data_IF_104365856570
#
_entry.id   IF_104365856570
#
_cell.length_a   1.000
_cell.length_b   1.000
_cell.length_c   1.000
_cell.angle_alpha   90.00
_cell.angle_beta   90.00
_cell.angle_gamma   90.00
#
_symmetry.space_group_name_H-M   'P 1'
#
loop_
_entity.id
_entity.type
_entity.pdbx_description
1 polymer ?
#
# COMPACT_ATOMS: atom_id res chain seq x y z
N UNK A 1 55.16 -23.28 -6.99
CA UNK A 1 54.44 -22.54 -7.38
C UNK A 1 53.37 -23.20 -8.23
N UNK A 2 52.43 -23.72 -7.95
CA UNK A 2 51.42 -24.45 -8.57
C UNK A 2 50.24 -23.88 -8.37
N UNK A 3 49.43 -23.45 -9.04
CA UNK A 3 47.96 -22.59 -9.62
C UNK A 3 46.87 -23.66 -8.51
N UNK A 4 45.92 -22.99 -7.68
CA UNK A 4 45.09 -23.50 -7.35
C UNK A 4 43.68 -23.56 -8.12
N UNK A 5 43.08 -24.45 -8.65
CA UNK A 5 41.83 -24.96 -9.12
C UNK A 5 40.71 -25.01 -8.17
N UNK A 6 39.96 -23.03 -7.87
CA UNK A 6 38.53 -23.54 -7.30
C UNK A 6 37.69 -23.87 -7.80
N UNK A 7 36.73 -24.88 -7.42
CA UNK A 7 35.32 -25.31 -7.85
C UNK A 7 34.46 -25.11 -7.16
N UNK A 8 33.93 -24.17 -6.37
CA UNK A 8 32.89 -23.68 -5.54
C UNK A 8 31.88 -24.45 -6.43
N UNK A 9 31.16 -25.44 -6.27
CA UNK A 9 29.69 -25.91 -6.88
C UNK A 9 28.43 -24.83 -5.83
N UNK A 10 28.11 -24.26 -6.85
CA UNK A 10 26.67 -23.66 -5.98
C UNK A 10 25.58 -24.46 -5.79
N UNK A 11 25.19 -24.73 -5.06
CA UNK A 11 23.80 -25.42 -4.59
C UNK A 11 22.84 -24.22 -5.01
N UNK A 12 22.08 -23.93 -6.07
CA UNK A 12 21.41 -22.88 -5.96
C UNK A 12 20.17 -23.52 -5.36
N UNK A 13 20.15 -23.30 -3.96
CA UNK A 13 18.52 -23.77 -3.26
C UNK A 13 17.36 -22.80 -4.39
N UNK A 14 16.74 -24.04 -5.04
CA UNK A 14 15.27 -23.78 -5.86
C UNK A 14 14.39 -23.20 -4.49
N UNK A 15 14.89 -21.49 -4.48
CA UNK A 15 13.95 -20.38 -3.87
C UNK A 15 12.43 -20.58 -4.94
N UNK A 16 11.60 -21.08 -4.27
CA UNK A 16 10.14 -20.76 -4.75
C UNK A 16 9.81 -19.07 -5.03
N UNK A 17 9.52 -18.84 -6.57
CA UNK A 17 9.40 -17.81 -6.71
C UNK A 17 9.33 -16.61 -5.94
N UNK A 18 9.51 -15.92 -5.40
CA UNK A 18 8.71 -14.15 -4.59
C UNK A 18 7.11 -14.71 -4.96
N UNK A 19 6.27 -14.80 -4.33
CA UNK A 19 4.69 -14.31 -4.26
C UNK A 19 4.76 -13.04 -4.78
N UNK A 20 3.78 -12.71 -5.52
CA UNK A 20 4.12 -11.46 -6.07
C UNK A 20 3.64 -10.79 -5.40
N UNK A 21 4.36 -9.72 -4.71
CA UNK A 21 4.36 -8.45 -4.06
C UNK A 21 3.37 -7.97 -4.38
N UNK A 22 2.33 -7.11 -3.76
CA UNK A 22 1.12 -6.25 -4.52
C UNK A 22 2.46 -4.78 -4.10
N UNK A 23 2.42 -4.29 -5.70
CA UNK A 23 3.74 -3.60 -6.07
C UNK A 23 4.16 -2.98 -4.95
N UNK A 24 5.62 -3.03 -4.47
CA UNK A 24 6.89 -2.46 -2.78
C UNK A 24 6.19 -1.38 -3.71
N UNK A 25 6.10 -0.47 -1.76
CA UNK A 25 5.67 1.10 -1.80
C UNK A 25 6.17 2.02 -2.82
N UNK A 26 7.25 1.21 -2.94
CA UNK A 26 8.46 2.42 -4.26
C UNK A 26 7.45 2.41 -5.53
N UNK A 27 6.78 1.32 -6.26
CA UNK A 27 5.77 1.51 -7.37
C UNK A 27 5.02 2.74 -6.97
N UNK A 28 4.07 2.36 -5.36
CA UNK A 28 2.63 2.98 -4.95
C UNK A 28 3.25 4.32 -5.73
N UNK A 29 4.08 5.16 -5.00
CA UNK A 29 5.21 5.88 -4.68
C UNK A 29 4.93 6.56 -5.74
N UNK A 30 5.76 5.93 -6.79
CA UNK A 30 6.07 6.34 -8.20
C UNK A 30 5.01 6.40 -8.68
N UNK A 31 3.96 5.90 -8.90
CA UNK A 31 2.50 6.06 -9.81
C UNK A 31 2.15 7.45 -8.67
N UNK A 32 1.63 7.42 -7.45
CA UNK A 32 0.97 8.31 -6.63
C UNK A 32 1.72 9.94 -7.46
N UNK A 33 2.79 10.30 -7.23
CA UNK A 33 4.12 10.90 -7.91
C UNK A 33 3.57 11.57 -9.48
N UNK A 34 3.33 10.34 -10.19
CA UNK A 34 2.88 10.64 -11.58
C UNK A 34 1.52 11.26 -11.60
N UNK A 35 0.85 11.18 -10.42
CA UNK A 35 -0.48 11.76 -10.49
C UNK A 35 -0.45 13.21 -9.69
N UNK A 36 0.81 13.66 -9.41
CA UNK A 36 1.14 14.68 -8.80
C UNK A 36 0.54 14.60 -7.06
N UNK A 37 1.08 13.57 -6.73
CA UNK A 37 0.28 13.51 -4.53
C UNK A 37 1.79 12.39 -4.92
N UNK A 38 2.40 13.76 -3.67
CA UNK A 38 3.68 13.33 -3.05
C UNK A 38 3.31 12.21 -1.56
N UNK A 39 4.32 11.32 -1.22
CA UNK A 39 4.35 10.90 -0.01
C UNK A 39 5.29 11.18 0.95
N UNK A 40 5.21 11.22 1.95
CA UNK A 40 5.87 11.15 3.44
C UNK A 40 5.56 10.56 4.50
N UNK A 41 6.11 10.00 5.50
CA UNK A 41 6.50 9.61 6.95
C UNK A 41 5.96 8.26 6.74
N UNK A 42 6.69 7.49 6.05
CA UNK A 42 6.33 6.22 5.31
C UNK A 42 6.46 5.28 6.86
N UNK A 43 5.38 4.93 7.57
CA UNK A 43 5.48 3.39 8.41
C UNK A 43 5.04 2.73 8.18
N UNK A 44 5.75 1.49 8.23
CA UNK A 44 6.02 0.32 7.46
C UNK A 44 5.20 -1.05 8.77
N UNK A 45 4.24 -1.94 8.79
CA UNK A 45 3.41 -2.58 9.43
C UNK A 45 2.29 -1.98 10.22
N UNK A 46 2.05 -0.45 9.92
CA UNK A 46 1.04 0.30 10.27
C UNK A 46 -0.38 0.38 10.23
N UNK A 47 -1.26 -0.65 10.50
CA UNK A 47 -2.57 -0.47 10.08
C UNK A 47 -3.25 0.61 10.48
N UNK A 48 -2.75 0.95 12.05
CA UNK A 48 -3.32 1.94 12.59
C UNK A 48 -4.36 1.36 13.57
N UNK A 49 -4.45 0.42 13.62
CA UNK A 49 -5.47 -0.85 14.75
C UNK A 49 -4.66 -2.06 15.18
N UNK A 50 -5.29 -2.85 15.74
CA UNK A 50 -4.41 -3.75 16.53
C UNK A 50 -5.00 -5.16 16.11
N UNK A 51 -5.32 -5.25 14.61
CA UNK A 51 -5.37 -6.39 13.88
C UNK A 51 -4.38 -6.95 13.46
N UNK A 52 -3.53 -8.05 13.70
CA UNK A 52 -2.07 -8.41 13.50
C UNK A 52 -2.50 -8.67 12.17
N UNK A 53 -3.22 -9.16 11.91
CA UNK A 53 -3.28 -9.85 10.12
C UNK A 53 -3.68 -8.45 8.68
N UNK A 54 -4.03 -7.39 9.46
CA UNK A 54 -4.04 -6.55 8.49
C UNK A 54 -2.59 -5.35 9.04
N UNK A 55 -1.80 -5.61 9.97
CA UNK A 55 -0.80 -5.06 10.21
C UNK A 55 0.66 -5.36 9.40
N UNK A 56 0.52 -6.75 9.21
CA UNK A 56 1.62 -7.15 8.57
C UNK A 56 2.05 -6.55 6.95
N UNK A 57 0.39 -6.60 6.06
CA UNK A 57 0.67 -5.59 4.58
C UNK A 57 0.42 -4.18 4.79
N UNK A 58 0.36 -3.41 5.88
CA UNK A 58 -0.21 -2.66 5.89
C UNK A 58 1.06 -1.42 5.79
N UNK A 59 1.23 -0.11 5.47
CA UNK A 59 1.65 0.89 5.50
C UNK A 59 0.70 2.38 5.74
N UNK A 60 1.22 3.29 6.50
CA UNK A 60 1.10 4.24 6.76
C UNK A 60 1.92 5.54 6.60
N UNK A 61 1.43 6.70 5.49
CA UNK A 61 2.14 7.91 4.93
C UNK A 61 1.17 8.96 5.10
N UNK A 62 2.13 10.22 4.90
CA UNK A 62 1.04 11.29 5.17
C UNK A 62 1.10 11.61 3.05
N UNK A 63 0.21 11.90 2.88
CA UNK A 63 -0.58 11.84 1.14
C UNK A 63 -0.62 13.38 0.98
N UNK A 64 0.08 14.47 -0.41
CA UNK A 64 -0.52 15.92 -0.45
C UNK A 64 -0.18 16.01 -1.90
N UNK A 65 -0.38 17.26 -2.36
CA UNK A 65 -0.30 17.80 -3.62
C UNK A 65 -1.88 17.78 -4.05
N UNK A 66 -2.20 18.82 -5.48
CA UNK A 66 -3.38 19.14 -6.19
C UNK A 66 -4.27 20.09 -5.59
N UNK A 67 -5.15 19.25 -4.77
CA UNK A 67 -6.35 20.25 -3.83
C UNK A 67 -5.83 20.26 -2.59
N UNK A 68 -5.39 19.49 -2.48
CA UNK A 68 -5.39 18.70 -0.76
C UNK A 68 -4.19 19.47 0.01
N UNK A 69 -4.69 21.14 0.55
CA UNK A 69 -4.16 21.75 1.38
C UNK A 69 -2.93 21.32 2.67
N UNK A 70 -3.96 20.57 3.47
CA UNK A 70 -3.01 19.94 4.03
C UNK A 70 -2.90 18.26 3.68
N UNK A 71 -1.49 17.48 4.01
CA UNK A 71 -1.47 16.64 3.78
C UNK A 71 -2.40 15.36 4.93
N UNK A 72 -2.90 14.34 4.23
CA UNK A 72 -3.76 13.48 4.90
C UNK A 72 -3.16 12.55 4.88
N UNK A 73 -3.25 11.69 6.31
CA UNK A 73 -2.42 10.72 6.99
C UNK A 73 -3.63 9.65 6.44
N UNK A 74 -2.91 8.65 5.66
CA UNK A 74 -3.71 7.39 4.91
C UNK A 74 -3.03 6.35 5.68
N UNK A 75 -3.05 5.36 5.30
CA UNK A 75 -2.85 3.83 5.73
C UNK A 75 -3.60 3.19 4.63
N UNK A 76 -2.68 2.62 3.96
CA UNK A 76 -2.40 1.64 2.51
C UNK A 76 -2.38 0.09 3.36
N UNK A 77 -3.25 -0.44 2.51
CA UNK A 77 -3.48 -2.21 2.70
C UNK A 77 -3.42 -2.54 1.47
N UNK A 78 -1.94 -4.07 0.99
CA UNK A 78 -1.86 -4.13 -0.03
C UNK A 78 -2.08 -5.69 0.56
N UNK A 79 -3.37 -6.70 -0.70
CA UNK A 79 -3.22 -7.83 -0.45
C UNK A 79 -3.11 -8.46 -1.61
N UNK A 80 -2.13 -9.99 -1.17
CA UNK A 80 -1.52 -10.59 -2.27
C UNK A 80 -2.15 -11.05 -3.15
N UNK A 81 -3.41 -11.20 -3.45
CA UNK A 81 -4.88 -11.63 -4.20
C UNK A 81 -5.75 -10.87 -4.05
N UNK A 82 -6.43 -10.64 -5.01
CA UNK A 82 -8.09 -10.27 -5.27
C UNK A 82 -8.86 -11.11 -4.18
N UNK A 83 -8.60 -12.28 -4.10
CA UNK A 83 -9.54 -12.94 -3.39
C UNK A 83 -9.67 -12.56 -2.08
N UNK A 84 -8.38 -12.26 -1.63
CA UNK A 84 -8.13 -11.75 -0.03
C UNK A 84 -8.06 -10.48 0.20
N UNK A 85 -8.13 -9.58 -1.13
CA UNK A 85 -8.96 -8.37 -1.02
C UNK A 85 -10.30 -8.12 -0.79
N UNK A 86 -11.03 -9.32 -1.64
CA UNK A 86 -12.31 -8.79 -1.46
C UNK A 86 -13.06 -9.83 -0.54
N UNK A 87 -12.34 -10.32 0.22
CA UNK A 87 -12.47 -11.20 1.99
C UNK A 87 -12.55 -9.95 2.81
N UNK A 88 -11.55 -9.05 2.46
CA UNK A 88 -10.99 -8.31 3.81
C UNK A 88 -10.70 -6.81 3.85
N UNK A 89 -11.47 -6.19 2.65
CA UNK A 89 -11.69 -4.98 2.34
C UNK A 89 -12.52 -4.44 3.28
N UNK A 90 -13.49 -5.03 3.70
CA UNK A 90 -14.45 -4.81 4.86
C UNK A 90 -13.88 -4.60 6.11
N UNK A 91 -13.37 -5.71 6.47
CA UNK A 91 -12.45 -5.40 7.39
C UNK A 91 -11.97 -4.32 7.81
N UNK A 92 -11.24 -3.75 6.64
CA UNK A 92 -10.34 -2.67 6.50
C UNK A 92 -11.39 -1.39 7.49
N UNK A 93 -12.58 -1.53 6.50
CA UNK A 93 -13.51 -0.07 7.40
C UNK A 93 -13.71 -0.47 9.04
N UNK A 94 -14.20 -1.60 9.59
CA UNK A 94 -13.85 -1.62 10.72
C UNK A 94 -12.75 -1.58 11.83
N UNK A 95 -11.73 -1.67 11.06
CA UNK A 95 -10.22 -1.27 11.67
C UNK A 95 -10.37 0.17 11.42
N UNK A 96 -10.42 1.08 10.42
CA UNK A 96 -10.77 2.47 10.55
C UNK A 96 -10.50 3.07 11.82
N UNK A 97 -12.43 2.50 12.45
CA UNK A 97 -12.68 3.07 13.55
C UNK A 97 -11.92 2.93 14.55
N UNK A 98 -10.48 2.46 15.01
CA UNK A 98 -9.79 2.79 15.79
C UNK A 98 -9.17 3.91 15.46
N UNK A 99 -8.59 4.73 14.34
CA UNK A 99 -8.08 5.77 14.12
C UNK A 99 -8.80 7.21 14.02
N UNK A 100 -9.74 6.63 13.00
CA UNK A 100 -10.77 8.02 12.80
C UNK A 100 -11.28 8.72 13.93
N UNK A 101 -11.00 10.26 14.00
CA UNK A 101 -11.72 10.98 15.07
C UNK A 101 -13.07 10.98 14.65
N UNK A 102 -13.64 11.33 13.47
CA UNK A 102 -14.83 11.68 13.01
C UNK A 102 -15.58 10.40 12.20
N UNK A 103 -16.16 9.30 12.84
CA UNK A 103 -16.50 8.85 11.53
C UNK A 103 -17.97 8.81 9.84
N UNK A 104 -18.40 10.71 10.78
CA UNK A 104 -18.95 11.22 9.43
C UNK A 104 -18.13 11.44 8.46
N UNK A 105 -16.54 12.03 8.43
CA UNK A 105 -16.04 12.28 7.72
C UNK A 105 -14.34 11.09 7.25
N UNK A 106 -14.72 10.18 7.43
CA UNK A 106 -14.14 8.87 7.09
C UNK A 106 -14.26 8.06 6.09
N UNK A 107 -12.99 8.51 5.14
CA UNK A 107 -12.90 8.15 3.46
C UNK A 107 -12.04 6.56 2.86
N UNK A 108 -12.62 5.74 2.21
CA UNK A 108 -11.87 5.09 1.43
C UNK A 108 -11.65 4.51 0.26
N UNK A 109 -10.48 4.42 -0.33
CA UNK A 109 -10.75 4.09 -2.16
C UNK A 109 -10.10 2.57 -2.16
N UNK A 110 -11.36 1.81 -2.57
CA UNK A 110 -10.77 0.10 -2.54
C UNK A 110 -10.37 0.19 -4.55
N UNK A 111 -9.18 -0.36 -4.28
CA UNK A 111 -9.23 -1.20 -5.74
C UNK A 111 -8.05 -2.41 -5.82
N UNK A 112 -8.43 -3.43 -6.15
CA UNK A 112 -7.87 -4.18 -6.05
C UNK A 112 -6.52 -4.06 -6.44
N UNK A 113 -5.42 -4.64 -5.88
CA UNK A 113 -5.12 -5.33 -5.03
C UNK A 113 -5.24 -4.18 -3.31
N UNK A 114 -5.72 -2.84 -3.60
CA UNK A 114 -5.52 -2.32 -2.09
C UNK A 114 -6.70 -1.62 -1.49
N UNK A 115 -6.58 -1.34 -0.39
CA UNK A 115 -7.45 -0.40 0.24
C UNK A 115 -6.76 0.83 0.59
N UNK A 116 -6.69 2.02 0.40
CA UNK A 116 -6.25 3.19 0.83
C UNK A 116 -7.47 3.95 1.49
N UNK A 117 -7.25 4.29 3.05
CA UNK A 117 -8.36 4.19 4.25
C UNK A 117 -7.68 5.79 5.06
N UNK A 118 -8.43 6.56 5.84
CA UNK A 118 -8.10 7.56 6.39
C UNK A 118 -9.32 8.57 6.96
N UNK A 119 -8.74 9.62 7.66
CA UNK A 119 -9.16 11.14 8.16
C UNK A 119 -9.47 11.98 6.75
N UNK A 120 -10.74 11.80 6.28
CA UNK A 120 -11.06 13.00 5.37
C UNK A 120 -11.61 14.25 6.33
N UNK A 121 -12.39 15.17 5.47
CA UNK A 121 -12.27 15.23 4.05
C UNK A 121 -11.48 15.06 3.18
N UNK A 122 -11.07 14.30 2.12
CA UNK A 122 -9.62 14.47 1.01
C UNK A 122 -10.54 15.07 0.11
N UNK A 123 -9.50 16.26 -0.55
CA UNK A 123 -9.94 17.23 -1.75
C UNK A 123 -10.16 16.17 -2.88
N UNK A 124 -11.22 16.54 -3.79
CA UNK A 124 -11.68 15.93 -4.90
C UNK A 124 -10.63 15.98 -5.78
N UNK A 125 -9.90 16.89 -6.36
CA UNK A 125 -8.87 16.00 -7.54
C UNK A 125 -7.86 15.06 -6.38
N UNK A 126 -7.61 15.47 -4.94
CA UNK A 126 -6.62 14.27 -4.90
C UNK A 126 -7.05 12.96 -4.46
N UNK A 127 -8.27 13.21 -4.08
CA UNK A 127 -8.95 11.54 -4.05
C UNK A 127 -8.97 11.07 -5.42
N UNK A 128 -9.29 11.82 -6.74
CA UNK A 128 -9.92 11.36 -7.94
C UNK A 128 -8.44 10.59 -8.54
N UNK A 129 -7.19 11.56 -8.08
CA UNK A 129 -6.18 11.35 -8.48
C UNK A 129 -5.34 9.88 -7.23
N UNK A 130 -5.57 10.05 -6.28
CA UNK A 130 -5.12 8.73 -5.38
C UNK A 130 -5.71 7.37 -5.45
N UNK A 131 -6.88 7.35 -5.96
CA UNK A 131 -7.48 6.19 -7.09
C UNK A 131 -7.08 6.14 -8.42
N UNK A 132 -6.92 6.49 -9.36
CA UNK A 132 -5.77 6.56 -10.37
C UNK A 132 -4.36 6.03 -10.17
N UNK A 133 -3.74 6.59 -9.56
CA UNK A 133 -1.92 6.13 -9.35
C UNK A 133 -2.41 4.98 -8.38
N UNK A 134 -3.30 4.63 -7.94
CA UNK A 134 -3.57 3.14 -6.82
C UNK A 134 -3.85 2.01 -8.32
N UNK A 135 -4.54 2.53 -9.47
CA UNK A 135 -5.14 1.39 -9.67
C UNK A 135 -4.05 1.24 -11.12
N UNK A 136 -3.04 2.38 -11.27
CA UNK A 136 -1.93 2.45 -12.07
C UNK A 136 -1.12 1.35 -11.87
N UNK A 137 -0.63 0.97 -9.81
CA UNK A 137 -0.04 0.98 -9.31
C UNK A 137 -0.18 -1.05 -9.39
N UNK A 138 -1.67 -0.86 -9.43
CA UNK A 138 -2.36 -2.58 -9.44
C UNK A 138 -1.84 -3.12 -10.89
N UNK A 139 -1.74 -2.16 -11.98
CA UNK A 139 -1.49 -2.88 -13.14
C UNK A 139 -2.40 -3.82 -13.78
N UNK A 140 -2.13 -5.04 -14.51
CA UNK A 140 -3.44 -6.07 -14.78
C UNK A 140 -4.07 -6.76 -13.80
N UNK A 141 -3.20 -6.70 -12.41
CA UNK A 141 -4.10 -7.60 -11.50
C UNK A 141 -5.25 -7.59 -10.61
N UNK A 142 -6.04 -5.94 -11.17
CA UNK A 142 -7.15 -5.62 -10.54
C UNK A 142 -7.92 -6.70 -11.39
#
# INVERSE_FOLDING_TARGET
MILATSSLGSCGVAGSPPLPTPGDIETVAAKLAQQGIYISDVVAGDAGCPDRALAGPAISFRAGGLDQAVPAKVYLYSFGSRSVFEARRDAVDACARSYVNDPATYENIATSPYVAAGQGPWAAAFKGHLLQGLTAAAGNGG
#
